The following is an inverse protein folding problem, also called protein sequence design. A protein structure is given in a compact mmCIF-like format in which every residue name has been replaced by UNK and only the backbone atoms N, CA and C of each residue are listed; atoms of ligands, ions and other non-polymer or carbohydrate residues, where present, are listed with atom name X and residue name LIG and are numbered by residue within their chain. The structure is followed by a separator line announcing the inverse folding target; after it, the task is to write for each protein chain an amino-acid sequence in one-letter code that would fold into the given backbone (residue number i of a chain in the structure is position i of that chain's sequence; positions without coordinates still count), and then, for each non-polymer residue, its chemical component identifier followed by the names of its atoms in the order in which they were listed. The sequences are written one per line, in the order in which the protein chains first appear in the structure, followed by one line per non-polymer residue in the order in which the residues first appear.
data_IF_354055265664
#
_entry.id   IF_354055265664
#
_cell.length_a   1.000
_cell.length_b   1.000
_cell.length_c   1.000
_cell.angle_alpha   90.00
_cell.angle_beta   90.00
_cell.angle_gamma   90.00
#
_symmetry.space_group_name_H-M   'P 1'
#
loop_
_entity.id
_entity.type
_entity.pdbx_description
1 polymer ?
#
# COMPACT_ATOMS: atom_id res chain seq x y z
N UNK A 1 22.52 -31.45 -35.74
CA UNK A 1 21.47 -31.64 -35.21
C UNK A 1 21.33 -29.74 -34.49
N UNK A 2 20.07 -29.24 -34.98
CA UNK A 2 20.40 -27.91 -35.19
C UNK A 2 20.09 -27.15 -33.67
N UNK A 3 20.87 -25.90 -34.42
CA UNK A 3 21.06 -24.90 -32.62
C UNK A 3 19.61 -24.05 -32.78
N UNK A 4 19.16 -24.63 -31.75
CA UNK A 4 18.09 -23.92 -31.07
C UNK A 4 18.30 -22.39 -30.53
N UNK A 5 18.08 -21.65 -31.19
CA UNK A 5 18.29 -19.64 -30.84
C UNK A 5 16.65 -19.69 -29.97
N UNK A 6 16.69 -19.75 -28.96
CA UNK A 6 16.05 -18.96 -28.56
C UNK A 6 16.42 -17.71 -26.97
N UNK A 7 16.01 -16.63 -27.95
CA UNK A 7 15.08 -16.21 -27.89
C UNK A 7 15.21 -14.85 -26.58
N UNK A 8 15.39 -13.62 -27.06
CA UNK A 8 15.11 -12.76 -26.12
C UNK A 8 13.64 -12.21 -25.98
N UNK A 9 13.53 -12.91 -24.88
CA UNK A 9 11.87 -12.26 -24.40
C UNK A 9 12.62 -11.12 -23.49
N UNK A 10 12.15 -9.67 -24.12
CA UNK A 10 12.11 -8.73 -23.81
C UNK A 10 10.76 -8.88 -22.82
N UNK A 11 11.05 -9.21 -21.61
CA UNK A 11 9.99 -8.68 -20.15
C UNK A 11 10.01 -7.36 -19.92
N UNK A 12 8.88 -6.97 -20.41
CA UNK A 12 8.43 -5.51 -20.25
C UNK A 12 8.65 -5.42 -19.16
N UNK A 13 9.00 -3.99 -18.76
CA UNK A 13 9.46 -2.87 -17.53
C UNK A 13 8.32 -2.93 -17.24
N UNK A 14 8.34 -3.70 -15.89
CA UNK A 14 7.02 -3.18 -15.20
C UNK A 14 7.32 -1.70 -14.76
N UNK A 15 6.19 -0.94 -15.32
CA UNK A 15 6.30 0.44 -15.08
C UNK A 15 6.28 1.02 -13.98
N UNK A 16 6.13 0.44 -12.93
CA UNK A 16 6.12 0.30 -11.36
C UNK A 16 7.26 1.54 -11.04
N UNK A 17 6.76 2.53 -10.36
CA UNK A 17 7.86 3.23 -9.27
C UNK A 17 9.11 2.58 -8.87
N UNK A 18 10.24 2.54 -9.23
CA UNK A 18 11.11 1.88 -8.37
C UNK A 18 11.44 2.14 -6.95
N UNK A 19 12.50 2.28 -6.44
CA UNK A 19 12.83 2.56 -4.60
C UNK A 19 11.68 3.24 -4.05
N UNK A 20 10.74 2.62 -4.22
CA UNK A 20 9.37 3.22 -3.17
C UNK A 20 9.54 3.77 -1.47
N UNK A 21 10.83 3.24 -1.20
CA UNK A 21 11.61 3.64 0.59
C UNK A 21 12.80 4.57 0.50
N UNK A 22 12.86 5.49 -0.72
CA UNK A 22 13.86 6.28 -1.44
C UNK A 22 13.30 7.39 0.38
N UNK A 23 14.53 7.91 0.41
CA UNK A 23 14.32 9.06 1.87
C UNK A 23 13.16 10.10 1.32
N UNK A 24 13.04 10.64 0.18
CA UNK A 24 12.28 11.72 -0.53
C UNK A 24 10.93 10.88 0.21
N UNK A 25 10.55 9.98 -0.44
CA UNK A 25 9.45 9.44 0.04
C UNK A 25 9.33 8.85 1.53
N UNK A 26 10.14 8.69 2.36
CA UNK A 26 10.37 8.45 2.92
C UNK A 26 9.77 9.94 4.47
N UNK A 27 10.74 10.75 3.69
CA UNK A 27 10.19 12.04 4.42
C UNK A 27 8.90 12.98 4.08
N UNK A 28 8.44 12.21 3.02
CA UNK A 28 7.02 13.11 2.74
C UNK A 28 5.89 12.21 3.69
N UNK A 29 6.19 10.51 3.75
CA UNK A 29 5.58 10.27 4.61
C UNK A 29 5.60 10.04 5.85
N UNK A 30 6.67 10.77 6.78
CA UNK A 30 6.74 11.33 7.76
C UNK A 30 5.96 12.75 8.59
N UNK A 31 5.61 13.71 6.97
CA UNK A 31 4.88 14.68 7.23
C UNK A 31 3.65 14.43 7.25
N UNK A 32 3.22 13.38 7.01
CA UNK A 32 1.29 12.59 6.68
C UNK A 32 1.36 12.17 7.91
N UNK A 33 2.28 11.05 8.55
CA UNK A 33 2.16 10.62 9.97
C UNK A 33 1.98 11.75 11.27
N UNK A 34 2.95 12.49 11.31
CA UNK A 34 3.18 13.57 12.03
C UNK A 34 3.61 12.99 13.32
N UNK A 35 4.41 11.52 13.75
CA UNK A 35 4.96 11.24 14.57
C UNK A 35 6.37 10.46 14.13
N UNK A 36 7.16 10.22 15.53
CA UNK A 36 8.71 9.41 14.97
C UNK A 36 7.88 8.08 14.04
N UNK A 37 8.74 7.83 13.23
CA UNK A 37 8.45 6.49 12.56
C UNK A 37 9.93 5.78 11.84
N UNK A 38 10.28 4.89 12.00
CA UNK A 38 11.54 4.32 11.61
C UNK A 38 10.72 3.25 10.33
N UNK A 39 11.48 3.29 8.99
CA UNK A 39 11.19 2.69 7.75
C UNK A 39 12.27 2.09 7.41
N UNK A 40 11.84 0.54 6.80
CA UNK A 40 13.05 -0.35 6.38
C UNK A 40 12.26 -1.07 5.32
N UNK A 41 13.36 -1.50 4.25
CA UNK A 41 12.80 -2.42 2.92
C UNK A 41 12.41 -3.56 3.37
N UNK A 42 11.49 -4.29 3.21
CA UNK A 42 10.68 -5.37 3.86
C UNK A 42 11.29 -6.73 2.70
N UNK A 43 11.30 -7.73 2.72
CA UNK A 43 11.32 -9.17 2.68
C UNK A 43 10.90 -8.86 1.08
N UNK A 44 9.58 -8.62 0.86
CA UNK A 44 9.38 -8.32 -0.39
C UNK A 44 9.42 -6.87 -1.00
N UNK A 45 10.16 -6.23 -1.01
CA UNK A 45 10.65 -4.85 -1.54
C UNK A 45 9.81 -4.15 -0.81
N UNK A 46 8.70 -4.35 -0.04
CA UNK A 46 7.41 -3.01 0.37
C UNK A 46 8.92 -2.52 1.21
N UNK A 47 8.43 -0.48 1.39
CA UNK A 47 8.63 -0.07 2.21
C UNK A 47 7.68 0.06 3.58
N UNK A 48 8.52 -1.07 4.97
CA UNK A 48 7.61 -1.08 5.91
C UNK A 48 7.52 0.29 7.00
N UNK A 49 6.53 0.70 7.88
CA UNK A 49 6.32 1.83 8.79
C UNK A 49 6.36 1.11 9.98
N UNK A 50 7.53 1.84 10.76
CA UNK A 50 7.66 1.10 12.35
C UNK A 50 7.49 2.60 13.53
N UNK A 51 7.38 2.42 14.75
CA UNK A 51 7.01 2.90 15.61
C UNK A 51 7.81 2.26 16.60
N UNK A 52 8.42 3.43 17.49
CA UNK A 52 8.89 2.82 18.72
C UNK A 52 8.16 2.23 20.10
N UNK A 53 7.04 2.96 19.64
CA UNK A 53 5.92 1.84 20.75
C UNK A 53 5.70 0.68 19.79
N UNK A 54 5.55 -0.15 20.28
CA UNK A 54 5.00 -1.45 19.70
C UNK A 54 3.25 -1.71 19.14
N UNK A 55 2.71 -0.80 19.90
CA UNK A 55 1.12 -0.64 19.81
C UNK A 55 1.03 1.05 19.13
N UNK A 56 2.07 1.66 18.56
CA UNK A 56 2.10 2.66 17.79
C UNK A 56 1.45 2.02 16.14
N UNK A 57 1.56 2.92 15.39
CA UNK A 57 1.23 2.20 13.95
C UNK A 57 2.10 1.90 13.22
N UNK A 58 1.69 0.96 12.52
CA UNK A 58 2.84 -0.36 12.21
C UNK A 58 2.61 -0.25 10.51
N UNK A 59 3.08 -0.75 9.51
CA UNK A 59 2.44 -0.77 8.30
C UNK A 59 3.85 -1.35 7.00
N UNK A 60 3.09 -0.97 5.94
CA UNK A 60 3.61 -1.41 4.87
C UNK A 60 3.27 -0.43 3.48
N UNK A 61 4.01 0.15 2.46
CA UNK A 61 3.22 0.76 1.41
C UNK A 61 4.38 0.04 -0.15
N UNK A 62 3.84 -0.21 -0.87
CA UNK A 62 4.78 -0.83 -2.19
C UNK A 62 3.77 -0.81 -3.36
N UNK A 63 4.13 -1.78 -4.40
CA UNK A 63 3.91 -1.73 -5.57
C UNK A 63 3.14 -3.41 -5.42
N UNK A 64 2.08 -4.31 -6.75
CA UNK A 64 1.88 -4.97 -7.05
C UNK A 64 1.30 -5.47 -8.46
N UNK A 65 1.76 -6.30 -9.05
CA UNK A 65 1.79 -6.08 -10.62
C UNK A 65 -0.07 -5.95 -10.62
N UNK A 66 -0.31 -5.29 -11.35
CA UNK A 66 -1.99 -5.45 -11.81
C UNK A 66 -2.12 -6.18 -12.97
N UNK A 67 -2.13 -7.64 -12.35
CA UNK A 67 -2.04 -8.75 -13.00
C UNK A 67 -3.84 -8.91 -13.27
N UNK A 68 -4.76 -8.94 -14.30
CA UNK A 68 -5.78 -9.05 -15.28
C UNK A 68 -6.24 -10.11 -14.93
N UNK A 69 -5.16 -11.07 -15.22
CA UNK A 69 -5.32 -13.17 -15.20
C UNK A 69 -5.67 -13.03 -13.99
N UNK A 70 -5.49 -12.56 -12.76
CA UNK A 70 -5.74 -12.86 -11.48
C UNK A 70 -6.42 -12.06 -11.10
N UNK A 71 -7.60 -11.70 -11.70
CA UNK A 71 -8.90 -10.83 -11.20
C UNK A 71 -8.95 -9.06 -11.00
N UNK A 72 -7.16 -8.83 -10.72
CA UNK A 72 -6.66 -7.49 -11.36
C UNK A 72 -7.10 -6.52 -9.52
N UNK A 73 -7.38 -5.46 -10.25
CA UNK A 73 -7.97 -4.35 -9.03
C UNK A 73 -9.35 -4.81 -8.50
N UNK A 74 -10.24 -5.57 -8.62
CA UNK A 74 -11.38 -6.17 -8.15
C UNK A 74 -11.31 -7.09 -6.81
N UNK A 75 -10.33 -7.89 -7.76
CA UNK A 75 -10.10 -9.41 -6.99
C UNK A 75 -8.96 -8.53 -5.37
N UNK A 76 -8.58 -7.44 -6.08
CA UNK A 76 -7.30 -6.78 -4.93
C UNK A 76 -7.80 -6.31 -3.91
N UNK A 77 -8.96 -5.57 -4.21
CA UNK A 77 -10.35 -5.01 -2.74
C UNK A 77 -10.57 -6.20 -2.18
N UNK A 78 -11.16 -6.90 -2.80
CA UNK A 78 -12.28 -8.18 -2.23
C UNK A 78 -11.20 -9.10 -1.36
N UNK A 79 -9.91 -8.85 -1.51
CA UNK A 79 -8.91 -9.34 -0.26
C UNK A 79 -8.95 -8.38 0.35
N UNK A 80 -8.57 -7.19 0.59
CA UNK A 80 -8.66 -6.45 1.70
C UNK A 80 -9.56 -6.52 2.44
N UNK A 81 -11.24 -6.45 1.56
CA UNK A 81 -12.33 -6.21 2.43
C UNK A 81 -12.28 -7.51 3.45
N UNK A 82 -12.02 -8.84 2.64
CA UNK A 82 -11.90 -10.10 3.18
C UNK A 82 -10.77 -10.65 4.82
N UNK A 83 -10.13 -9.19 4.87
CA UNK A 83 -9.41 -9.49 6.26
C UNK A 83 -9.69 -8.52 7.19
N UNK A 84 -10.91 -7.38 6.82
CA UNK A 84 -11.17 -6.50 7.57
C UNK A 84 -13.02 -7.16 8.38
N UNK A 85 -13.20 -6.31 9.33
CA UNK A 85 -14.82 -6.32 9.55
C UNK A 85 -15.54 -4.79 10.34
N UNK A 86 -16.25 -4.55 10.16
CA UNK A 86 -17.32 -2.94 10.07
C UNK A 86 -16.22 -2.02 9.18
N UNK A 87 -16.31 -2.39 7.72
CA UNK A 87 -15.38 -1.85 7.00
C UNK A 87 -15.99 -1.13 6.11
N UNK A 88 -15.20 0.39 6.48
CA UNK A 88 -15.63 1.46 5.42
C UNK A 88 -14.82 1.48 4.40
N UNK A 89 -15.47 1.65 3.18
CA UNK A 89 -14.98 2.04 2.14
C UNK A 89 -14.87 3.74 1.46
N UNK A 90 -13.87 4.17 1.21
CA UNK A 90 -13.58 5.82 0.87
C UNK A 90 -12.88 5.83 -0.53
N UNK A 91 -13.82 6.68 -1.03
CA UNK A 91 -13.15 6.83 -2.75
C UNK A 91 -12.35 7.79 -2.53
N UNK A 92 -10.88 7.58 -3.25
CA UNK A 92 -10.16 8.81 -2.87
C UNK A 92 -10.12 9.77 -4.52
N UNK A 93 -10.32 10.57 -4.31
CA UNK A 93 -10.36 11.27 -5.60
C UNK A 93 -8.98 11.83 -5.80
N UNK A 94 -8.37 11.69 -7.38
CA UNK A 94 -7.40 12.42 -7.81
C UNK A 94 -6.08 11.44 -7.73
N UNK A 95 -6.27 10.39 -7.74
CA UNK A 95 -4.96 9.87 -7.54
C UNK A 95 -4.83 8.60 -8.49
N UNK A 96 -4.28 7.99 -9.30
CA UNK A 96 -3.97 7.30 -10.21
C UNK A 96 -5.53 7.15 -11.27
N UNK A 97 -5.85 5.90 -11.89
CA UNK A 97 -7.44 5.42 -12.53
C UNK A 97 -8.60 5.57 -11.50
N UNK A 98 -8.02 5.00 -10.39
CA UNK A 98 -9.02 4.92 -9.40
C UNK A 98 -8.34 4.80 -7.88
N UNK A 99 -8.74 5.43 -7.16
CA UNK A 99 -8.34 5.35 -5.50
C UNK A 99 -9.19 4.76 -4.43
N UNK A 100 -9.17 4.49 -3.49
CA UNK A 100 -9.45 3.60 -2.39
C UNK A 100 -8.88 3.51 -1.23
N UNK A 101 -9.33 3.83 0.24
CA UNK A 101 -8.95 3.50 1.09
C UNK A 101 -10.19 2.51 1.84
N UNK A 102 -9.65 2.04 2.89
CA UNK A 102 -10.69 0.88 3.37
C UNK A 102 -10.19 1.14 4.83
N UNK A 103 -10.94 0.99 5.64
CA UNK A 103 -10.41 0.97 7.19
C UNK A 103 -11.95 0.07 8.18
N UNK A 104 -11.09 -0.49 8.93
CA UNK A 104 -12.22 -2.21 9.31
C UNK A 104 -11.31 -2.28 10.71
N UNK A 105 -11.92 -3.11 11.59
CA UNK A 105 -11.44 -4.31 12.71
C UNK A 105 -10.84 -4.78 11.60
N UNK A 106 -9.46 -5.88 12.02
CA UNK A 106 -9.36 -7.06 12.00
C UNK A 106 -10.23 -8.38 12.26
N UNK A 107 -10.33 -9.31 11.22
CA UNK A 107 -10.93 -10.08 10.86
C UNK A 107 -10.15 -11.44 11.79
N UNK A 108 -8.92 -11.58 11.79
CA UNK A 108 -7.75 -12.30 12.10
C UNK A 108 -7.15 -11.68 13.06
N UNK A 109 -6.72 -12.42 14.74
CA UNK A 109 -5.76 -11.20 15.56
C UNK A 109 -6.86 -11.12 16.48
N UNK A 110 -6.70 -10.78 18.27
CA UNK A 110 -7.06 -9.66 18.32
C UNK A 110 -7.23 -8.50 18.72
N UNK A 111 -7.53 -8.10 17.60
CA UNK A 111 -6.94 -6.13 17.04
C UNK A 111 -8.06 -5.46 17.36
N UNK A 112 -7.86 -4.84 18.89
CA UNK A 112 -9.07 -3.67 19.08
C UNK A 112 -8.98 -2.19 18.92
N UNK A 113 -7.75 -2.49 17.43
CA UNK A 113 -7.57 -1.03 16.60
C UNK A 113 -7.91 -1.56 15.61
N UNK A 114 -8.13 -0.11 14.68
CA UNK A 114 -8.79 -0.31 13.27
C UNK A 114 -7.28 -0.32 13.15
N UNK A 115 -7.65 -1.42 11.49
CA UNK A 115 -6.61 -1.31 10.37
C UNK A 115 -6.76 -0.49 9.06
N UNK A 116 -6.06 0.05 8.55
CA UNK A 116 -6.38 0.54 7.06
C UNK A 116 -5.74 -0.15 6.12
N UNK A 117 -6.52 -0.33 5.11
CA UNK A 117 -5.81 -0.71 3.67
C UNK A 117 -6.00 -0.03 2.44
N UNK A 118 -4.71 0.72 1.82
CA UNK A 118 -5.43 1.69 0.92
C UNK A 118 -4.78 1.15 -0.47
N UNK A 119 -5.32 1.69 -1.51
CA UNK A 119 -5.22 1.21 -3.25
C UNK A 119 -5.27 2.40 -4.26
N UNK A 120 -3.99 2.45 -5.03
CA UNK A 120 -4.37 3.17 -6.20
C UNK A 120 -4.24 2.22 -7.34
N UNK A 121 -5.12 2.15 -8.37
CA UNK A 121 -4.55 1.67 -9.26
C UNK A 121 -3.79 2.65 -10.36
N UNK A 122 -2.89 2.09 -11.66
CA UNK A 122 -2.61 2.70 -12.30
C UNK A 122 -2.21 1.77 -13.77
N UNK A 123 -3.05 1.05 -14.10
CA UNK A 123 -3.55 -0.10 -14.96
C UNK A 123 -2.07 -1.25 -14.80
N UNK A 124 -1.18 -0.75 -15.01
CA UNK A 124 -0.23 -1.95 -14.86
C UNK A 124 0.35 -2.38 -13.64
N UNK A 125 0.08 -1.70 -12.84
CA UNK A 125 0.51 -2.00 -11.28
C UNK A 125 -0.35 -0.97 -10.48
N UNK A 126 -0.50 -1.60 -9.49
CA UNK A 126 -1.21 -1.47 -7.74
C UNK A 126 -0.35 -0.46 -7.01
N UNK A 127 -0.47 0.62 -6.54
CA UNK A 127 0.37 0.75 -5.29
C UNK A 127 -0.41 0.57 -3.79
N UNK A 128 -0.17 0.07 -2.93
CA UNK A 128 -0.73 -0.36 -1.91
C UNK A 128 -0.04 0.55 -0.28
N UNK A 129 -1.64 0.47 0.49
CA UNK A 129 -0.40 0.73 1.44
C UNK A 129 -1.35 0.03 2.86
N UNK A 130 -1.03 -0.79 3.84
CA UNK A 130 -1.40 -1.36 4.77
C UNK A 130 -0.67 -0.67 5.80
N UNK A 131 -1.89 -0.09 7.06
CA UNK A 131 -1.43 0.05 8.70
C UNK A 131 -2.17 -0.63 9.31
N UNK A 132 -1.41 -1.06 10.50
CA UNK A 132 -2.31 -1.95 11.05
C UNK A 132 -2.16 -1.10 12.52
N UNK A 133 -2.39 -1.54 13.91
CA UNK A 133 -1.88 -1.35 15.25
C UNK A 133 -1.92 0.24 15.77
N UNK A 134 -3.02 1.34 14.89
CA UNK A 134 -3.34 2.77 14.88
C UNK A 134 -3.72 2.75 16.55
N UNK A 135 -2.75 2.16 17.90
CA UNK A 135 -3.38 2.20 19.07
C UNK A 135 -4.23 3.81 19.36
N UNK A 136 -5.56 4.14 19.40
CA UNK A 136 -5.98 5.22 20.18
C UNK A 136 -6.10 6.07 18.82
N UNK A 137 -6.25 5.82 17.62
CA UNK A 137 -6.66 6.36 16.51
C UNK A 137 -8.10 6.14 16.48
N UNK A 138 -8.69 7.24 15.86
CA UNK A 138 -10.09 6.91 15.55
C UNK A 138 -10.12 6.73 13.91
N UNK A 139 -10.70 6.34 13.41
CA UNK A 139 -11.39 5.57 12.10
C UNK A 139 -11.11 6.85 11.06
N UNK A 140 -11.34 7.85 10.83
CA UNK A 140 -11.01 9.10 9.90
C UNK A 140 -9.87 9.52 10.30
N UNK A 141 -9.07 9.61 11.19
CA UNK A 141 -7.44 9.78 11.14
C UNK A 141 -7.13 8.80 10.71
N UNK A 142 -7.18 7.56 10.40
CA UNK A 142 -6.68 6.26 10.53
C UNK A 142 -6.50 6.42 8.23
N UNK A 143 -7.96 6.87 8.37
CA UNK A 143 -7.92 6.68 7.22
C UNK A 143 -7.42 7.92 6.21
N UNK A 144 -7.16 9.16 6.98
CA UNK A 144 -6.46 10.58 6.44
C UNK A 144 -4.88 10.28 6.16
N UNK A 145 -4.19 9.27 7.31
CA UNK A 145 -2.78 8.99 7.18
C UNK A 145 -3.25 8.04 5.93
N UNK A 146 -3.81 7.18 5.68
CA UNK A 146 -3.63 6.21 4.51
C UNK A 146 -3.73 6.76 3.11
N UNK A 147 -4.68 7.82 3.18
CA UNK A 147 -4.61 8.43 2.01
C UNK A 147 -3.62 9.03 1.66
N UNK A 148 -3.00 10.15 2.73
CA UNK A 148 -2.34 11.31 3.04
C UNK A 148 -0.64 10.03 2.08
N UNK A 149 -0.28 8.86 2.65
CA UNK A 149 0.49 8.09 2.12
C UNK A 149 0.32 7.83 1.03
N UNK A 150 -0.85 7.52 0.39
CA UNK A 150 -0.90 6.86 -1.30
C UNK A 150 -0.54 8.13 -2.04
N UNK A 151 -1.00 9.59 -1.92
CA UNK A 151 -0.67 10.69 -1.95
C UNK A 151 0.55 11.14 -2.09
N UNK A 152 1.38 10.36 -0.79
CA UNK A 152 3.12 11.64 -0.48
C UNK A 152 3.79 10.11 -2.01
N UNK A 153 3.35 9.17 -1.91
CA UNK A 153 3.99 8.49 -3.21
C UNK A 153 3.96 8.52 -4.39
N UNK A 154 2.39 8.89 -4.61
CA UNK A 154 2.00 9.14 -6.07
C UNK A 154 2.76 10.02 -6.63
N UNK A 155 2.61 11.41 -6.09
CA UNK A 155 3.31 12.89 -6.02
C UNK A 155 4.96 12.78 -5.87
N UNK A 156 5.74 11.97 -5.02
CA UNK A 156 6.73 11.42 -5.58
C UNK A 156 7.68 10.51 -6.48
N UNK A 157 6.26 9.57 -7.15
CA UNK A 157 6.83 8.45 -7.88
C UNK A 157 6.25 9.61 -9.55
N UNK A 158 5.92 10.80 -9.45
CA UNK A 158 4.85 11.79 -10.94
C UNK A 158 6.38 12.10 -11.45
#
# INVERSE_FOLDING_TARGET
MPSISAGSESGGESSAPGDLCSKEIQDKVKDVIAKPVTFSVGPTGDCEISQDDPRGLQGSFGTVENASTNGGYDTYLTGIEATMDQVSKVQVAGLGDQAVVFTGLPKMGSGENFMAGGVTDHGTYLLQVTLTQGKGMARPDLEAVAEGILRAIDTASS
#
